data_IF_281623806783
#
_entry.id   IF_281623806783
#
_cell.length_a   1.000
_cell.length_b   1.000
_cell.length_c   1.000
_cell.angle_alpha   90.00
_cell.angle_beta   90.00
_cell.angle_gamma   90.00
#
_symmetry.space_group_name_H-M   'P 1'
#
loop_
_entity.id
_entity.type
_entity.pdbx_description
1 polymer ?
#
# COMPACT_ATOMS: atom_id res chain seq x y z
N UNK A 1 -14.25 -6.01 2.62
CA UNK A 1 -13.30 -5.86 1.31
C UNK A 1 -11.99 -6.68 1.79
N UNK A 2 -11.63 -7.82 1.00
CA UNK A 2 -10.20 -7.99 1.31
C UNK A 2 -8.68 -7.68 0.93
N UNK A 3 -7.93 -7.13 2.00
CA UNK A 3 -6.99 -6.45 1.67
C UNK A 3 -5.74 -7.00 0.70
N UNK A 4 -5.82 -6.90 -0.49
CA UNK A 4 -4.68 -7.99 -1.03
C UNK A 4 -3.86 -6.87 -2.10
N UNK A 5 -2.16 -7.53 -2.10
CA UNK A 5 -1.05 -6.82 -2.70
C UNK A 5 -1.29 -7.36 -4.16
N UNK A 6 -1.63 -7.24 -5.42
CA UNK A 6 -1.69 -8.03 -6.18
C UNK A 6 0.05 -7.77 -7.26
N UNK A 7 0.44 -6.82 -6.63
CA UNK A 7 1.31 -5.93 -7.26
C UNK A 7 2.78 -6.79 -6.42
N UNK A 8 4.13 -6.57 -7.07
CA UNK A 8 5.23 -6.77 -6.89
C UNK A 8 6.11 -5.54 -7.52
N UNK A 9 7.39 -5.14 -7.09
CA UNK A 9 8.33 -4.37 -7.71
C UNK A 9 9.72 -5.03 -7.03
N UNK A 10 10.61 -5.23 -8.21
CA UNK A 10 12.09 -5.71 -8.32
C UNK A 10 12.84 -3.98 -7.93
N UNK A 11 13.60 -3.98 -6.47
CA UNK A 11 14.45 -2.85 -6.08
C UNK A 11 15.41 -3.70 -5.84
N UNK A 12 16.87 -3.08 -5.70
CA UNK A 12 17.67 -3.65 -5.37
C UNK A 12 18.30 -4.48 -4.12
N UNK A 13 17.09 -4.07 -3.57
CA UNK A 13 17.20 -4.65 -2.00
C UNK A 13 16.19 -5.94 -1.81
N UNK A 14 15.73 -6.29 -3.23
CA UNK A 14 14.90 -7.54 -3.25
C UNK A 14 13.27 -6.93 -3.81
N UNK A 15 12.58 -7.71 -3.78
CA UNK A 15 10.97 -7.77 -4.58
C UNK A 15 10.41 -7.18 -3.22
N UNK A 16 9.65 -6.21 -3.32
CA UNK A 16 8.85 -5.46 -2.86
C UNK A 16 6.71 -5.59 -3.19
N UNK A 17 6.11 -6.43 -2.25
CA UNK A 17 4.46 -6.78 -2.56
C UNK A 17 4.58 -5.12 -2.29
N UNK A 18 3.11 -4.40 -3.04
CA UNK A 18 2.30 -3.29 -2.95
C UNK A 18 1.39 -3.28 -3.51
N UNK A 19 0.57 -2.20 -3.17
CA UNK A 19 -0.91 -1.70 -4.08
C UNK A 19 -0.97 -0.42 -4.17
N UNK A 20 -1.66 -0.22 -5.39
CA UNK A 20 -2.08 1.14 -5.70
C UNK A 20 -3.57 1.67 -5.86
N UNK A 21 -4.30 2.55 -5.08
CA UNK A 21 -5.67 2.85 -4.85
C UNK A 21 -6.05 4.40 -5.03
N UNK A 22 -6.86 4.27 -6.01
CA UNK A 22 -7.45 6.17 -5.85
C UNK A 22 -6.33 7.16 -7.08
N UNK A 23 -6.91 8.26 -7.34
CA UNK A 23 -6.20 9.42 -8.62
C UNK A 23 -6.36 10.29 -8.13
N UNK A 24 -4.72 10.91 -8.31
CA UNK A 24 -4.33 12.22 -7.72
C UNK A 24 -3.08 12.63 -7.40
N UNK A 25 -2.30 13.36 -6.59
CA UNK A 25 -1.08 13.58 -6.42
C UNK A 25 -1.01 12.35 -5.36
N UNK A 26 0.25 11.81 -6.15
CA UNK A 26 1.08 10.60 -5.63
C UNK A 26 1.23 10.59 -3.38
N UNK A 27 0.88 9.45 -2.98
CA UNK A 27 1.36 9.67 -1.61
C UNK A 27 1.43 7.74 -1.63
N UNK A 28 2.89 7.68 -0.56
CA UNK A 28 3.24 6.41 -0.43
C UNK A 28 2.96 6.25 1.21
N UNK A 29 2.47 5.04 1.73
CA UNK A 29 2.29 4.17 3.03
C UNK A 29 3.01 3.38 3.05
N UNK A 30 4.25 3.83 3.96
CA UNK A 30 5.48 2.44 4.99
C UNK A 30 4.84 2.16 6.11
N UNK A 31 4.25 1.08 6.25
CA UNK A 31 4.53 0.52 7.74
C UNK A 31 5.35 -0.39 8.42
N UNK A 32 5.18 -0.36 9.88
CA UNK A 32 6.29 -0.47 10.93
C UNK A 32 6.41 -1.59 11.02
N UNK A 33 7.58 -2.19 12.01
CA UNK A 33 7.20 -3.22 12.56
C UNK A 33 6.21 -3.81 13.66
N UNK A 34 5.90 -5.14 14.33
CA UNK A 34 6.41 -6.09 13.17
C UNK A 34 4.68 -5.95 12.42
N UNK A 35 4.10 -5.24 11.53
CA UNK A 35 3.23 -4.89 10.91
C UNK A 35 3.33 -4.89 9.51
N UNK A 36 1.97 -5.57 8.71
CA UNK A 36 2.47 -5.12 7.06
C UNK A 36 1.53 -3.64 6.21
N UNK A 37 1.21 -3.92 4.90
CA UNK A 37 0.74 -2.87 4.49
C UNK A 37 -0.63 -2.91 4.76
N UNK A 38 -1.37 -4.16 5.59
CA UNK A 38 -2.62 -4.03 6.25
C UNK A 38 -2.96 -3.21 7.43
N UNK A 39 -1.67 -2.82 7.91
CA UNK A 39 -2.68 -1.69 8.90
C UNK A 39 -3.45 -0.58 8.11
N UNK A 40 -3.09 -0.41 7.20
CA UNK A 40 -3.98 0.67 6.51
C UNK A 40 -5.12 0.27 5.60
N UNK A 41 -5.10 -0.90 5.85
CA UNK A 41 -6.75 -1.20 5.22
C UNK A 41 -7.72 -0.35 5.10
N UNK A 42 -7.83 -0.04 6.36
CA UNK A 42 -9.39 1.25 6.55
C UNK A 42 -9.22 2.71 6.89
N UNK A 43 -7.92 2.77 6.39
CA UNK A 43 -7.86 4.57 5.79
C UNK A 43 -7.79 4.33 4.67
N UNK A 44 -6.49 3.53 3.88
CA UNK A 44 -6.79 4.03 2.53
C UNK A 44 -7.94 4.35 1.20
N UNK A 45 -8.68 3.45 1.76
CA UNK A 45 -10.11 3.82 1.02
C UNK A 45 -10.77 5.16 1.03
N UNK A 46 -10.19 5.89 2.49
CA UNK A 46 -10.87 7.56 2.81
C UNK A 46 -9.54 8.83 1.37
N UNK A 47 -8.41 8.07 2.00
CA UNK A 47 -7.38 8.51 1.42
C UNK A 47 -7.56 8.90 -0.11
N UNK A 48 -8.05 7.70 -0.83
CA UNK A 48 -8.25 7.17 -1.98
C UNK A 48 -9.78 8.07 -2.88
N UNK A 49 -10.39 8.87 -2.17
CA UNK A 49 -11.48 9.25 -2.75
C UNK A 49 -10.98 10.68 -2.82
N UNK A 50 -9.63 11.34 -2.56
CA UNK A 50 -8.83 12.56 -1.96
C UNK A 50 -8.22 12.87 -3.16
#
# INVERSE_FOLDING_TARGET
MHWNLNQTVATPAGIVAYGTAGTGPALVLAHGWPWSSFAWHRVIPALAEK
#
